data_IF_426768953862
#
_entry.id   IF_426768953862
#
_cell.length_a   1.000
_cell.length_b   1.000
_cell.length_c   1.000
_cell.angle_alpha   90.00
_cell.angle_beta   90.00
_cell.angle_gamma   90.00
#
_symmetry.space_group_name_H-M   'P 1'
#
loop_
_entity.id
_entity.type
_entity.pdbx_description
1 polymer ?
#
# COMPACT_ATOMS: atom_id res chain seq x y z
N UNK A 1 7.86 16.90 7.85
CA UNK A 1 8.87 15.73 7.62
C UNK A 1 9.11 14.69 8.84
N UNK A 2 8.74 13.35 7.04
CA UNK A 2 9.49 12.30 7.89
C UNK A 2 10.25 11.93 8.36
N UNK A 3 10.11 11.45 9.67
CA UNK A 3 11.59 11.42 10.66
C UNK A 3 11.65 9.64 11.08
N UNK A 4 12.33 8.57 9.96
CA UNK A 4 12.40 7.15 10.12
C UNK A 4 12.88 6.98 11.64
N UNK A 5 13.94 7.63 12.09
CA UNK A 5 14.13 6.79 13.65
C UNK A 5 13.23 7.19 14.64
N UNK A 6 12.03 8.15 14.56
CA UNK A 6 11.44 7.87 15.51
C UNK A 6 10.49 6.68 15.81
N UNK A 7 10.65 5.45 14.80
CA UNK A 7 10.10 4.25 14.91
C UNK A 7 10.85 2.87 15.69
N UNK A 8 12.32 3.63 15.75
CA UNK A 8 13.60 2.95 16.92
C UNK A 8 13.67 3.61 18.08
N UNK A 9 13.09 4.85 18.28
CA UNK A 9 12.73 5.69 19.38
C UNK A 9 11.51 5.18 20.05
N UNK A 10 10.67 5.07 19.51
CA UNK A 10 9.44 4.31 19.96
C UNK A 10 9.51 3.64 21.19
N UNK A 11 8.10 3.27 22.20
CA UNK A 11 8.52 2.07 23.22
C UNK A 11 8.65 1.36 22.74
N UNK A 12 9.59 0.33 23.33
CA UNK A 12 9.33 -1.57 22.99
C UNK A 12 8.47 -2.10 22.49
N UNK A 13 7.15 -1.98 23.25
CA UNK A 13 5.84 -2.57 23.54
C UNK A 13 5.41 -1.78 21.80
N UNK A 14 5.00 -0.42 21.62
CA UNK A 14 4.40 0.13 20.46
C UNK A 14 5.58 -0.81 19.44
N UNK A 15 6.61 -0.96 19.26
CA UNK A 15 7.18 -1.57 18.25
C UNK A 15 6.72 -3.32 17.74
N UNK A 16 6.94 -3.81 19.40
CA UNK A 16 6.26 -5.13 18.90
C UNK A 16 5.30 -5.06 18.23
N UNK A 17 3.94 -4.26 18.85
CA UNK A 17 3.01 -4.62 18.09
C UNK A 17 2.86 -3.71 16.60
N UNK A 18 3.52 -3.64 16.27
CA UNK A 18 3.95 -3.07 14.57
C UNK A 18 4.56 -4.69 14.38
N UNK A 19 5.60 -5.05 14.39
CA UNK A 19 6.02 -6.13 14.54
C UNK A 19 5.58 -7.81 13.99
N UNK A 20 4.40 -7.71 15.33
CA UNK A 20 3.80 -8.72 15.38
C UNK A 20 2.53 -8.79 14.34
N UNK A 21 2.59 -7.37 13.99
CA UNK A 21 1.11 -7.47 12.64
C UNK A 21 2.29 -7.65 11.24
N UNK A 22 3.40 -7.43 11.43
CA UNK A 22 4.02 -7.83 9.98
C UNK A 22 4.03 -9.53 10.28
N UNK A 23 4.59 -10.03 11.32
CA UNK A 23 4.78 -11.72 11.47
C UNK A 23 3.49 -11.83 10.71
N UNK A 24 2.44 -12.02 11.46
CA UNK A 24 1.20 -12.15 11.31
C UNK A 24 0.65 -12.41 10.09
N UNK A 25 1.10 -11.23 9.35
CA UNK A 25 0.92 -11.52 7.86
C UNK A 25 1.19 -12.42 6.88
N UNK A 26 2.43 -12.84 7.85
CA UNK A 26 3.34 -13.56 6.60
C UNK A 26 2.43 -15.33 7.23
N UNK A 27 1.69 -15.25 8.03
CA UNK A 27 1.05 -16.81 8.48
C UNK A 27 -0.28 -16.55 8.22
N UNK A 28 -1.25 -15.36 7.74
CA UNK A 28 -2.58 -15.15 7.52
C UNK A 28 -2.74 -16.71 6.47
N UNK A 29 -3.97 -17.46 6.52
CA UNK A 29 -4.78 -18.21 6.20
C UNK A 29 -5.08 -18.05 4.48
N UNK A 30 -5.50 -16.34 4.40
CA UNK A 30 -5.70 -15.85 3.14
C UNK A 30 -5.16 -14.51 2.72
N UNK A 31 -5.47 -14.14 1.84
CA UNK A 31 -4.81 -12.45 1.15
C UNK A 31 -5.74 -11.40 1.84
N UNK A 32 -7.07 -11.62 2.36
CA UNK A 32 -7.36 -10.48 3.23
C UNK A 32 -7.08 -10.69 4.57
N UNK A 33 -6.84 -11.57 5.02
CA UNK A 33 -6.21 -11.49 7.09
C UNK A 33 -4.68 -10.67 6.65
N UNK A 34 -4.10 -11.21 5.45
CA UNK A 34 -2.88 -11.17 5.18
C UNK A 34 -2.47 -9.35 5.19
N UNK A 35 -3.21 -9.26 4.17
CA UNK A 35 -3.58 -7.82 3.58
C UNK A 35 -3.40 -6.42 5.11
N UNK A 36 -4.86 -6.92 5.66
CA UNK A 36 -5.27 -6.09 6.96
C UNK A 36 -3.74 -6.44 8.15
N UNK A 37 -3.08 -7.41 7.95
CA UNK A 37 -2.44 -7.50 9.55
C UNK A 37 -1.23 -6.62 8.76
N UNK A 38 -0.83 -6.77 7.21
CA UNK A 38 0.59 -5.85 6.96
C UNK A 38 0.27 -4.09 7.22
N UNK A 39 -1.29 -4.32 6.92
CA UNK A 39 -1.53 -2.67 6.51
C UNK A 39 -1.66 -2.29 8.22
N UNK A 40 -2.40 -3.00 8.84
CA UNK A 40 -1.77 -2.76 10.27
C UNK A 40 -0.47 -2.44 10.68
N UNK A 41 0.32 -3.06 10.23
CA UNK A 41 1.82 -3.61 11.28
C UNK A 41 2.43 -1.23 9.86
N UNK A 42 1.72 -1.57 8.39
CA UNK A 42 2.72 -0.35 7.80
C UNK A 42 2.01 1.31 8.48
N UNK A 43 0.55 0.75 8.77
CA UNK A 43 -0.03 1.71 9.27
C UNK A 43 1.02 2.46 10.84
N UNK A 44 0.97 1.68 11.46
CA UNK A 44 1.71 1.60 13.04
C UNK A 44 2.94 2.64 12.36
N UNK A 45 4.00 2.01 11.63
CA UNK A 45 5.18 2.70 11.52
C UNK A 45 4.75 4.41 10.33
N UNK A 46 3.73 3.91 9.52
CA UNK A 46 3.52 5.55 9.32
C UNK A 46 3.26 6.71 10.02
N UNK A 47 2.40 6.25 11.03
CA UNK A 47 2.12 7.05 12.27
C UNK A 47 3.20 7.79 13.30
N UNK A 48 4.06 6.93 13.21
CA UNK A 48 5.43 6.99 13.98
C UNK A 48 6.36 7.84 13.55
N UNK A 49 6.77 7.13 12.01
CA UNK A 49 7.63 8.18 11.22
C UNK A 49 7.42 9.45 10.99
N UNK A 50 6.12 10.03 10.34
CA UNK A 50 5.17 10.88 10.01
C UNK A 50 4.56 12.02 10.82
N UNK A 51 4.15 11.42 12.25
CA UNK A 51 3.60 12.32 13.43
C UNK A 51 2.47 12.77 12.95
N UNK A 52 1.37 11.89 11.82
CA UNK A 52 0.30 12.50 11.32
C UNK A 52 -0.94 11.42 11.91
N UNK A 53 -1.92 12.47 11.86
CA UNK A 53 -2.84 10.85 12.99
C UNK A 53 -4.06 10.32 11.87
N UNK A 54 -4.29 11.05 10.93
CA UNK A 54 -5.29 10.82 9.74
C UNK A 54 -4.28 9.90 8.26
N UNK A 55 -4.90 8.53 8.40
CA UNK A 55 -4.14 7.85 7.10
C UNK A 55 -4.11 8.36 5.96
N UNK A 56 -5.53 9.11 5.66
CA UNK A 56 -4.83 10.48 4.21
C UNK A 56 -3.77 10.97 4.32
N UNK A 57 -3.35 11.56 5.35
CA UNK A 57 -2.41 12.76 5.97
C UNK A 57 -1.09 11.64 5.79
N UNK A 58 -1.03 10.89 6.22
CA UNK A 58 0.23 9.81 6.81
C UNK A 58 0.55 9.35 4.88
N UNK A 59 -0.58 8.33 4.19
CA UNK A 59 -0.21 8.11 2.55
C UNK A 59 0.51 9.23 2.48
N UNK A 60 -0.08 10.35 2.35
CA UNK A 60 0.20 11.61 1.30
C UNK A 60 1.91 12.54 2.06
N UNK A 61 2.16 12.10 3.32
CA UNK A 61 3.49 12.22 4.02
C UNK A 61 4.43 11.40 3.20
N UNK A 62 4.09 10.12 3.44
CA UNK A 62 5.15 9.13 2.61
C UNK A 62 5.49 8.61 1.58
N UNK A 63 4.18 9.35 0.02
CA UNK A 63 3.87 9.14 -0.66
C UNK A 63 4.70 10.20 -1.33
N UNK A 64 5.07 11.12 -1.02
CA UNK A 64 5.98 12.43 -1.17
C UNK A 64 7.08 12.37 -0.56
N UNK A 65 7.58 11.04 0.33
CA UNK A 65 9.28 11.17 1.10
C UNK A 65 10.22 10.72 -0.27
N UNK A 66 11.14 11.45 -0.09
CA UNK A 66 11.94 11.32 -1.02
C UNK A 66 13.03 10.05 -1.36
N UNK A 67 13.23 9.61 0.48
CA UNK A 67 14.01 8.43 0.51
C UNK A 67 13.02 6.99 0.18
N UNK A 68 11.55 7.06 0.45
CA UNK A 68 11.05 6.07 0.08
C UNK A 68 10.77 6.07 -1.22
N UNK A 69 10.65 7.13 -2.29
CA UNK A 69 10.36 7.48 -3.59
C UNK A 69 11.84 6.76 -4.36
N UNK A 70 12.81 7.12 -3.70
CA UNK A 70 14.08 6.38 -4.70
C UNK A 70 13.98 5.12 -4.22
N UNK A 71 13.67 4.42 -3.01
CA UNK A 71 13.82 3.19 -3.14
C UNK A 71 13.02 2.38 -3.58
N UNK A 72 12.01 2.98 -3.98
CA UNK A 72 11.06 2.01 -4.63
C UNK A 72 11.38 2.08 -6.46
N UNK A 73 12.14 3.48 -7.19
CA UNK A 73 12.50 3.42 -8.41
C UNK A 73 13.77 2.48 -7.57
N UNK A 74 14.88 2.08 -7.13
CA UNK A 74 15.22 1.57 -7.48
C UNK A 74 15.29 -0.30 -6.80
N UNK A 75 14.10 -0.46 -6.32
CA UNK A 75 13.28 -1.53 -6.41
C UNK A 75 12.73 -1.75 -8.03
N UNK A 76 12.31 -1.12 -8.23
CA UNK A 76 11.64 -1.07 -10.14
C UNK A 76 12.61 -1.72 -10.76
N UNK A 77 13.65 -1.29 -10.26
CA UNK A 77 14.81 -1.11 -11.74
C UNK A 77 15.63 -2.91 -11.03
N UNK A 78 15.89 -3.13 -10.11
CA UNK A 78 16.87 -3.82 -9.30
C UNK A 78 16.18 -5.72 -9.55
N UNK A 79 14.97 -5.23 -9.15
CA UNK A 79 13.89 -6.34 -9.29
C UNK A 79 13.22 -7.13 -9.77
N UNK A 80 13.45 -7.58 -11.18
CA UNK A 80 12.43 -7.46 -12.40
C UNK A 80 10.87 -7.92 -12.36
N UNK A 81 10.74 -8.87 -10.92
CA UNK A 81 9.61 -9.74 -10.64
C UNK A 81 9.02 -8.34 -9.93
N UNK A 82 9.48 -7.69 -9.31
CA UNK A 82 8.60 -6.73 -8.67
C UNK A 82 8.45 -5.32 -9.40
N UNK A 83 9.29 -5.34 -10.26
CA UNK A 83 8.98 -4.18 -11.60
C UNK A 83 7.79 -5.05 -12.47
N UNK A 84 7.52 -6.07 -12.73
CA UNK A 84 6.21 -6.23 -13.50
C UNK A 84 5.59 -6.11 -12.58
N UNK A 85 5.31 -7.29 -11.53
CA UNK A 85 3.94 -7.05 -10.76
C UNK A 85 3.70 -5.63 -10.51
N UNK A 86 4.24 -4.49 -10.33
CA UNK A 86 3.85 -3.39 -10.07
C UNK A 86 3.02 -2.81 -11.32
N UNK A 87 3.75 -2.81 -12.40
CA UNK A 87 3.00 -2.44 -13.96
C UNK A 87 1.68 -3.57 -14.05
N UNK A 88 1.52 -4.91 -13.82
CA UNK A 88 0.54 -5.63 -14.01
C UNK A 88 -0.95 -4.72 -13.14
N UNK A 89 -0.25 -4.38 -11.46
CA UNK A 89 -0.70 -3.69 -10.77
C UNK A 89 -1.97 -2.34 -11.08
N UNK A 90 -0.73 -1.77 -11.68
CA UNK A 90 -1.22 -0.54 -12.53
C UNK A 90 -2.16 -0.38 -13.29
N UNK A 91 -2.11 -1.86 -14.02
CA UNK A 91 -3.66 -1.89 -15.40
C UNK A 91 -4.58 -2.03 -14.31
N UNK A 92 -4.82 -2.38 -13.23
CA UNK A 92 -6.26 -2.34 -12.68
C UNK A 92 -6.51 -0.54 -12.86
N UNK A 93 -5.37 0.14 -12.61
CA UNK A 93 -5.89 1.28 -11.78
C UNK A 93 -7.01 2.49 -13.09
N UNK A 94 -7.37 3.06 -12.32
CA UNK A 94 -7.96 3.67 -11.36
C UNK A 94 -8.42 2.84 -10.27
N UNK A 95 -8.45 2.88 -9.50
CA UNK A 95 -9.24 2.27 -8.06
C UNK A 95 -10.47 3.28 -7.30
N UNK A 96 -11.26 2.94 -7.57
CA UNK A 96 -12.62 3.96 -7.39
C UNK A 96 -13.20 3.27 -5.70
N UNK A 97 -13.59 5.09 -5.06
CA UNK A 97 -14.02 4.93 -3.77
C UNK A 97 -15.39 4.20 -4.12
N UNK A 98 -15.85 2.80 -2.89
CA UNK A 98 -17.36 2.26 -3.67
C UNK A 98 -17.95 3.07 -2.85
N UNK A 99 -17.60 3.45 -1.62
CA UNK A 99 -18.83 4.19 -0.72
C UNK A 99 -19.45 5.72 -2.07
N UNK A 100 -18.49 6.23 -2.30
CA UNK A 100 -19.13 7.72 -3.31
C UNK A 100 -20.08 6.76 -4.56
N UNK A 101 -19.58 5.56 -5.32
CA UNK A 101 -20.30 4.99 -6.46
C UNK A 101 -21.16 4.93 -5.80
N UNK A 102 -21.48 3.16 -4.82
CA UNK A 102 -22.95 3.05 -3.88
C UNK A 102 -23.91 4.40 -3.98
N UNK A 103 -23.09 5.39 -3.25
CA UNK A 103 -24.11 7.27 -2.95
C UNK A 103 -24.10 7.51 -4.06
N UNK A 104 -23.51 7.85 -5.34
CA UNK A 104 -24.56 8.40 -6.65
C UNK A 104 -24.74 7.60 -7.56
N UNK A 105 -24.67 6.07 -7.77
CA UNK A 105 -24.97 5.47 -8.52
C UNK A 105 -25.99 4.73 -8.16
N UNK A 106 -26.31 4.26 -6.55
CA UNK A 106 -27.19 3.31 -6.10
C UNK A 106 -26.32 1.99 -5.65
N UNK A 107 -26.71 1.40 -4.27
CA UNK A 107 -26.35 0.34 -4.16
C UNK A 107 -25.66 -1.09 -4.96
N UNK A 108 -26.51 -1.50 -6.18
CA UNK A 108 -26.49 -2.36 -6.97
C UNK A 108 -25.94 -2.11 -7.70
N UNK A 109 -25.33 -0.94 -7.92
CA UNK A 109 -24.81 -0.59 -9.55
C UNK A 109 -23.34 -1.04 -9.74
N UNK A 110 -22.51 -1.68 -8.64
CA UNK A 110 -21.64 -2.20 -9.04
C UNK A 110 -21.78 -3.74 -9.41
N UNK A 111 -22.70 -4.18 -8.87
CA UNK A 111 -22.99 -5.68 -9.44
C UNK A 111 -23.67 -5.55 -10.96
N UNK A 112 -23.92 -4.56 -11.68
CA UNK A 112 -24.18 -4.50 -13.37
C UNK A 112 -23.23 -4.45 -14.34
N UNK A 113 -21.98 -4.86 -13.67
CA UNK A 113 -21.03 -5.09 -14.64
C UNK A 113 -20.44 -6.52 -14.22
N UNK A 114 -19.88 -7.07 -15.40
CA UNK A 114 -19.51 -9.09 -15.55
C UNK A 114 -18.17 -8.13 -15.41
N UNK A 115 -17.21 -7.56 -15.52
CA UNK A 115 -15.56 -7.22 -15.33
C UNK A 115 -15.75 -5.90 -14.85
N UNK A 116 -14.37 -5.78 -15.03
CA UNK A 116 -13.73 -4.28 -13.99
C UNK A 116 -13.46 -3.52 -15.42
N UNK A 117 -13.63 -3.53 -16.54
CA UNK A 117 -13.61 -2.70 -17.35
C UNK A 117 -14.38 -1.79 -17.59
N UNK A 118 -15.60 -2.94 -17.87
CA UNK A 118 -16.89 -2.34 -18.05
C UNK A 118 -17.50 -1.43 -16.97
N UNK A 119 -17.27 -1.60 -15.45
CA UNK A 119 -17.28 -0.94 -14.25
C UNK A 119 -16.60 0.10 -14.74
N UNK A 120 -15.29 0.17 -14.51
CA UNK A 120 -14.22 1.54 -14.79
C UNK A 120 -15.00 2.66 -15.95
N UNK A 121 -15.42 2.12 -17.71
CA UNK A 121 -15.92 2.68 -18.46
C UNK A 121 -17.14 3.76 -17.91
N UNK A 122 -17.97 3.12 -16.98
CA UNK A 122 -19.34 3.32 -16.82
C UNK A 122 -18.65 4.48 -15.08
N UNK A 123 -17.62 4.75 -14.60
CA UNK A 123 -17.62 5.06 -13.64
C UNK A 123 -16.30 6.25 -13.90
N UNK A 124 -15.54 6.27 -14.87
CA UNK A 124 -14.74 6.92 -14.95
C UNK A 124 -14.85 8.21 -15.08
N UNK A 125 -15.57 8.89 -15.48
CA UNK A 125 -16.06 10.29 -16.33
C UNK A 125 -17.00 10.97 -15.16
N UNK A 126 -17.46 10.40 -14.16
CA UNK A 126 -18.17 11.03 -12.85
C UNK A 126 -17.02 11.65 -11.95
N UNK A 127 -16.95 13.04 -11.94
CA UNK A 127 -15.98 14.17 -10.92
C UNK A 127 -16.82 13.88 -9.09
N UNK A 128 -18.03 13.25 -9.26
CA UNK A 128 -18.39 12.86 -7.64
C UNK A 128 -17.36 11.57 -6.81
N UNK A 129 -17.06 10.63 -8.02
CA UNK A 129 -16.58 9.35 -7.47
C UNK A 129 -15.03 9.73 -7.48
N UNK A 130 -14.83 9.68 -6.25
CA UNK A 130 -13.18 9.57 -5.66
C UNK A 130 -12.45 8.69 -6.33
N UNK A 131 -10.90 8.41 -6.72
CA UNK A 131 -10.21 7.55 -7.49
C UNK A 131 -9.01 7.52 -6.90
N UNK A 132 -8.41 6.82 -6.41
CA UNK A 132 -6.38 6.79 -6.60
C UNK A 132 -6.22 5.61 -7.82
N UNK A 133 -4.76 5.95 -8.10
CA UNK A 133 -4.31 7.09 -7.96
C UNK A 133 -4.87 8.18 -9.00
N UNK A 134 -4.58 10.01 -8.14
CA UNK A 134 -5.90 10.78 -9.10
C UNK A 134 -4.50 12.01 -9.09
N UNK A 135 -3.89 12.12 -10.07
CA UNK A 135 -4.35 11.99 -11.52
C UNK A 135 -3.46 10.60 -12.27
N UNK A 136 -4.01 9.85 -12.91
CA UNK A 136 -3.78 8.24 -13.44
C UNK A 136 -3.68 8.15 -15.02
N UNK A 137 -3.15 8.22 -15.25
CA UNK A 137 -2.86 7.86 -16.41
C UNK A 137 -2.47 6.35 -17.14
N UNK A 138 -3.36 5.28 -18.58
CA UNK A 138 -2.58 4.22 -18.85
C UNK A 138 -1.01 4.73 -19.20
N UNK A 139 0.23 3.68 -19.43
CA UNK A 139 0.92 3.26 -19.46
C UNK A 139 1.99 4.49 -19.26
N UNK A 140 1.90 5.47 -18.19
CA UNK A 140 2.75 6.42 -17.50
C UNK A 140 3.69 5.69 -16.66
N UNK A 141 5.08 5.87 -16.46
CA UNK A 141 5.96 5.79 -15.17
C UNK A 141 5.44 5.57 -13.92
N UNK A 142 4.66 4.53 -12.81
CA UNK A 142 4.42 4.23 -11.67
C UNK A 142 5.53 4.76 -10.74
N UNK A 143 4.74 5.63 -9.71
CA UNK A 143 5.67 6.48 -8.93
C UNK A 143 5.17 5.96 -7.49
N UNK A 144 6.16 5.41 -6.63
CA UNK A 144 5.58 5.48 -5.05
C UNK A 144 4.72 5.82 -4.56
N UNK A 145 4.05 7.12 -4.87
CA UNK A 145 2.83 7.47 -4.44
C UNK A 145 1.83 7.42 -4.86
N UNK A 146 2.02 6.89 -6.14
CA UNK A 146 0.48 6.29 -6.94
C UNK A 146 0.50 4.54 -6.92
N UNK A 147 1.75 3.77 -5.85
CA UNK A 147 0.82 2.70 -6.01
C UNK A 147 0.80 2.59 -4.16
N UNK A 148 1.23 3.67 -3.40
CA UNK A 148 0.77 3.51 -2.01
C UNK A 148 -0.52 4.20 -1.69
N UNK A 149 -0.95 5.11 -2.64
CA UNK A 149 -2.26 5.72 -2.57
C UNK A 149 -3.39 4.85 -3.44
N UNK A 150 -2.87 3.90 -4.49
CA UNK A 150 -3.97 2.77 -5.04
C UNK A 150 -3.99 1.67 -3.41
N UNK A 151 -3.29 1.26 -2.92
CA UNK A 151 -2.93 0.37 -1.95
C UNK A 151 -4.11 1.11 -1.00
N UNK A 152 -3.63 1.86 -0.29
CA UNK A 152 -4.84 2.47 0.72
C UNK A 152 -6.33 2.68 0.45
N UNK A 153 -6.35 3.22 -1.15
CA UNK A 153 -7.92 3.29 -1.73
C UNK A 153 -8.40 1.53 -1.73
N UNK A 154 -8.03 0.59 -1.70
CA UNK A 154 -7.81 -1.08 -1.74
C UNK A 154 -8.18 -1.35 0.06
N UNK A 155 -7.33 -0.70 0.37
CA UNK A 155 -7.84 -0.96 2.00
C UNK A 155 -9.05 -0.12 2.71
N UNK A 156 -9.08 0.71 2.11
CA UNK A 156 -10.51 1.51 2.32
C UNK A 156 -12.15 1.15 1.64
N UNK A 157 -11.63 0.76 0.86
CA UNK A 157 -12.49 -0.61 0.06
C UNK A 157 -13.25 -2.01 0.88
N UNK A 158 -12.21 -2.54 1.44
CA UNK A 158 -12.30 -3.72 2.04
C UNK A 158 -13.09 -3.17 3.73
N UNK A 159 -12.79 -2.37 4.11
CA UNK A 159 -13.23 -1.86 5.37
C UNK A 159 -15.04 -1.38 5.26
N UNK A 160 -14.80 -0.75 4.64
CA UNK A 160 -16.48 -0.50 4.38
C UNK A 160 -18.07 -1.32 3.75
N UNK A 161 -17.80 -2.81 3.87
CA UNK A 161 -18.66 -3.84 4.05
C UNK A 161 -19.69 -3.41 3.22
N UNK A 162 -19.23 -3.52 1.79
CA UNK A 162 -20.25 -2.74 0.96
C UNK A 162 -19.54 -4.04 -0.45
N UNK A 163 -19.03 -4.66 -0.36
CA UNK A 163 -18.49 -5.55 -1.94
C UNK A 163 -18.00 -6.74 -1.39
N UNK A 164 -18.67 -7.85 -2.46
CA UNK A 164 -18.42 -9.45 -2.75
C UNK A 164 -17.51 -9.68 -2.40
N UNK A 165 -17.14 -10.35 -1.07
CA UNK A 165 -16.12 -11.31 -0.83
C UNK A 165 -16.09 -12.30 -2.06
N UNK A 166 -16.84 -12.19 -3.05
CA UNK A 166 -17.12 -13.01 -4.20
C UNK A 166 -16.64 -12.74 -5.38
N UNK A 167 -16.47 -11.66 -5.48
CA UNK A 167 -15.52 -10.91 -6.74
C UNK A 167 -13.77 -11.42 -7.36
N UNK A 168 -13.88 -11.72 -7.99
CA UNK A 168 -12.51 -11.93 -8.63
C UNK A 168 -11.44 -11.04 -8.44
N UNK A 169 -11.98 -10.11 -8.87
CA UNK A 169 -10.96 -8.71 -8.80
C UNK A 169 -10.71 -7.98 -7.72
N UNK A 170 -11.55 -7.84 -6.71
CA UNK A 170 -11.53 -7.04 -5.77
C UNK A 170 -10.71 -8.25 -4.81
N UNK A 171 -10.22 -9.63 -4.99
CA UNK A 171 -9.67 -10.68 -4.55
C UNK A 171 -8.20 -10.63 -4.80
N UNK A 172 -8.03 -10.31 -6.25
CA UNK A 172 -6.78 -9.85 -7.12
C UNK A 172 -6.29 -8.53 -6.55
N UNK A 173 -6.90 -7.33 -6.13
CA UNK A 173 -6.55 -6.10 -5.78
C UNK A 173 -5.62 -6.33 -4.53
N UNK A 174 -6.39 -7.35 -3.51
CA UNK A 174 -5.82 -7.54 -2.54
C UNK A 174 -4.43 -8.34 -2.34
N UNK A 175 -4.92 -9.57 -2.99
CA UNK A 175 -3.42 -10.22 -3.11
C UNK A 175 -2.45 -9.12 -3.76
N UNK A 176 -2.74 -8.37 -4.69
CA UNK A 176 -1.23 -7.43 -5.73
C UNK A 176 -1.00 -6.81 -4.42
N UNK A 177 -1.86 -6.32 -3.48
CA UNK A 177 -1.64 -5.37 -2.79
C UNK A 177 -0.91 -5.72 -1.35
N UNK A 178 -1.33 -6.77 -0.92
CA UNK A 178 0.10 -7.70 -0.22
C UNK A 178 1.07 -8.12 -0.94
N UNK A 179 1.38 -8.25 -1.64
CA UNK A 179 2.54 -8.99 -2.23
C UNK A 179 3.26 -7.70 -2.22
N UNK A 180 2.77 -6.83 -3.11
CA UNK A 180 3.89 -5.40 -3.62
C UNK A 180 4.04 -5.06 -2.25
N UNK A 181 3.16 -4.31 -1.23
CA UNK A 181 3.61 -3.58 0.30
C UNK A 181 4.05 -4.85 0.93
N UNK A 182 4.36 -6.06 0.74
CA UNK A 182 5.52 -6.89 1.77
C UNK A 182 6.85 -6.75 0.87
N UNK A 183 7.08 -7.09 -0.16
CA UNK A 183 8.03 -6.91 -0.82
C UNK A 183 8.86 -5.62 -1.03
N UNK A 184 8.02 -4.58 -0.76
CA UNK A 184 8.93 -3.46 -0.28
C UNK A 184 9.17 -3.14 0.77
N UNK A 185 8.50 -3.54 1.81
CA UNK A 185 8.66 -3.66 2.90
C UNK A 185 10.34 -4.23 3.41
N UNK A 186 10.03 -5.49 2.85
CA UNK A 186 11.07 -6.50 2.42
C UNK A 186 12.63 -6.36 2.07
N UNK A 187 12.27 -5.31 1.04
CA UNK A 187 13.39 -5.28 0.40
C UNK A 187 14.15 -3.87 0.52
N UNK A 188 13.34 -2.92 1.00
CA UNK A 188 13.61 -1.47 1.37
C UNK A 188 14.43 -1.55 2.85
N UNK A 189 13.54 -2.66 3.67
CA UNK A 189 14.23 -2.70 5.21
C UNK A 189 13.55 -1.20 5.63
N UNK A 190 12.74 -0.88 5.03
CA UNK A 190 12.14 0.39 5.79
C UNK A 190 11.99 1.08 7.72
N UNK A 191 11.74 -0.85 8.08
CA UNK A 191 11.49 -0.23 9.32
C UNK A 191 12.59 -0.26 10.14
N UNK A 192 13.85 -0.28 9.64
CA UNK A 192 14.84 -0.21 10.37
C UNK A 192 15.73 1.17 9.55
N UNK A 193 15.19 1.67 9.35
CA UNK A 193 15.65 3.08 8.69
C UNK A 193 16.03 4.24 9.51
N UNK A 194 16.99 4.27 9.82
CA UNK A 194 17.49 6.12 10.58
C UNK A 194 17.50 6.78 9.66
N UNK A 195 17.07 8.47 10.63
CA UNK A 195 17.50 9.61 9.59
C UNK A 195 18.88 9.40 9.26
N UNK A 196 19.31 10.09 8.45
CA UNK A 196 21.15 10.00 7.88
C UNK A 196 21.17 10.74 8.94
N UNK A 197 22.42 10.75 9.77
CA UNK A 197 23.18 11.32 10.48
C UNK A 197 23.71 11.74 9.66
N UNK A 198 24.16 13.17 9.07
CA UNK A 198 25.27 13.16 7.92
C UNK A 198 26.35 12.60 7.67
N UNK A 199 26.20 11.85 6.36
CA UNK A 199 27.51 11.20 6.13
C UNK A 199 27.28 9.21 5.80
N UNK A 200 27.74 8.92 4.62
CA UNK A 200 27.79 7.80 4.29
C UNK A 200 26.58 7.01 4.56
N UNK A 201 26.99 5.91 3.01
CA UNK A 201 25.81 5.28 2.62
C UNK A 201 26.45 3.87 3.46
N UNK A 202 25.20 3.29 3.79
CA UNK A 202 25.03 2.29 4.26
C UNK A 202 23.98 1.38 3.61
N UNK A 203 24.87 0.65 2.77
CA UNK A 203 24.21 -0.25 2.11
C UNK A 203 24.33 -1.74 2.35
N UNK A 204 23.64 -2.31 3.51
CA UNK A 204 23.37 -3.72 4.10
C UNK A 204 22.02 -4.64 3.03
N UNK A 205 23.03 -5.30 2.20
CA UNK A 205 22.02 -6.64 1.56
C UNK A 205 21.46 -7.62 2.73
N UNK A 206 20.02 -7.49 2.60
CA UNK A 206 19.42 -7.88 3.86
C UNK A 206 19.33 -9.56 3.39
N UNK A 207 19.80 -10.65 4.08
CA UNK A 207 19.53 -12.21 4.30
C UNK A 207 18.91 -12.58 4.98
N UNK A 208 17.52 -12.70 4.38
CA UNK A 208 15.85 -13.40 5.09
C UNK A 208 15.84 -14.20 6.42
N UNK A 209 17.11 -14.33 6.71
CA UNK A 209 17.64 -15.27 7.56
C UNK A 209 17.90 -15.43 9.23
N UNK A 210 17.92 -13.42 9.52
CA UNK A 210 18.40 -13.16 10.96
C UNK A 210 16.94 -12.35 11.43
N UNK A 211 16.68 -12.74 12.43
CA UNK A 211 15.29 -13.20 13.20
C UNK A 211 15.11 -11.75 13.81
N UNK A 212 14.03 -11.18 13.83
CA UNK A 212 13.31 -9.93 14.29
C UNK A 212 13.41 -9.77 15.91
N UNK A 213 14.60 -10.65 16.68
CA UNK A 213 14.62 -10.07 18.15
C UNK A 213 16.30 -10.02 18.67
N UNK A 214 16.63 -9.26 18.75
CA UNK A 214 17.56 -8.77 19.84
C UNK A 214 17.31 -7.06 19.80
#
# INVERSE_FOLDING_TARGET
MINFARFREMPHQGRQICIDYYLKAGQAADEYHGFIDLWLSFNSWMACVSGAERDADMVRSIGNDQRLSQSFVDLMREEPTFGQRTKEFAEMWPIFKVQDVIRFMGRDFPYHHGNRRDFTEAVVDDPRIKRQPNPWTPGQEVRWSDLISAIYQVRCNLMHGHKSLSSESDRELVGRSLDLLRTFIDRSGCYHWTTPTGGTHDGASFDGSRTFLS
#
